data_IF_650864764159
#
_entry.id   IF_650864764159
#
_cell.length_a   1.000
_cell.length_b   1.000
_cell.length_c   1.000
_cell.angle_alpha   90.00
_cell.angle_beta   90.00
_cell.angle_gamma   90.00
#
_symmetry.space_group_name_H-M   'P 1'
#
loop_
_entity.id
_entity.type
_entity.pdbx_description
1 polymer ?
#
# COMPACT_ATOMS: atom_id res chain seq x y z
N UNK A 1 -12.83 -8.77 2.63
CA UNK A 1 -13.01 -7.58 2.41
C UNK A 1 -14.14 -6.87 3.57
N UNK A 2 -12.88 -6.09 4.58
CA UNK A 2 -13.88 -5.20 5.41
C UNK A 2 -14.95 -4.71 4.57
N UNK A 3 -16.56 -4.56 5.46
CA UNK A 3 -17.68 -3.70 5.20
C UNK A 3 -17.04 -2.21 4.93
N UNK A 4 -16.88 -1.54 5.51
CA UNK A 4 -16.75 -0.22 5.62
C UNK A 4 -15.28 0.30 4.81
N UNK A 5 -15.15 -1.20 3.74
CA UNK A 5 -14.08 -0.22 2.37
C UNK A 5 -14.37 -0.53 1.36
N UNK A 6 -16.07 -1.30 1.40
CA UNK A 6 -16.40 -0.81 -0.19
C UNK A 6 -16.78 0.17 -1.01
N UNK A 7 -16.90 1.39 -0.35
CA UNK A 7 -17.52 2.55 -1.16
C UNK A 7 -15.80 2.84 -1.93
N UNK A 8 -14.58 2.64 -1.57
CA UNK A 8 -13.53 3.13 -1.49
C UNK A 8 -12.62 2.58 -2.20
N UNK A 9 -13.34 0.80 -2.16
CA UNK A 9 -12.14 0.16 -2.88
C UNK A 9 -11.44 0.54 -4.34
N UNK A 10 -12.67 0.84 -5.13
CA UNK A 10 -12.32 1.16 -6.63
C UNK A 10 -11.47 2.48 -6.96
N UNK A 11 -11.69 3.22 -5.85
CA UNK A 11 -10.39 4.28 -5.53
C UNK A 11 -9.29 3.75 -5.22
N UNK A 12 -8.69 3.27 -4.23
CA UNK A 12 -7.70 2.74 -4.20
C UNK A 12 -6.69 2.38 -4.85
N UNK A 13 -7.77 1.15 -5.67
CA UNK A 13 -7.21 0.20 -6.91
C UNK A 13 -6.49 1.10 -7.81
N UNK A 14 -7.07 1.86 -8.26
CA UNK A 14 -6.92 3.04 -9.49
C UNK A 14 -5.47 3.84 -8.97
N UNK A 15 -5.42 4.37 -7.79
CA UNK A 15 -4.11 4.60 -7.37
C UNK A 15 -2.83 3.84 -7.35
N UNK A 16 -3.31 2.45 -6.61
CA UNK A 16 -2.32 1.26 -6.74
C UNK A 16 -1.66 1.13 -8.65
N UNK A 17 -2.81 0.85 -9.17
CA UNK A 17 -2.85 0.59 -10.39
C UNK A 17 -1.81 1.58 -11.05
N UNK A 18 -1.95 3.53 -10.58
CA UNK A 18 -1.11 4.36 -11.26
C UNK A 18 -0.15 4.41 -10.79
N UNK A 19 0.41 3.56 -9.58
CA UNK A 19 1.60 3.72 -8.67
C UNK A 19 2.40 2.35 -9.39
N UNK A 20 2.11 1.26 -9.47
CA UNK A 20 2.47 0.07 -10.45
C UNK A 20 3.02 0.50 -11.71
N UNK A 21 1.79 1.17 -12.51
CA UNK A 21 2.46 1.83 -14.22
C UNK A 21 3.96 2.56 -13.85
N UNK A 22 3.87 3.58 -13.12
CA UNK A 22 4.67 4.39 -12.97
C UNK A 22 6.45 4.15 -12.37
N UNK A 23 6.04 3.10 -11.17
CA UNK A 23 6.99 2.10 -10.95
C UNK A 23 8.05 1.48 -11.98
N UNK A 24 6.77 0.61 -12.42
CA UNK A 24 7.49 -0.15 -14.22
C UNK A 24 8.17 0.78 -14.51
N UNK A 25 7.64 1.67 -15.48
CA UNK A 25 7.71 2.72 -16.43
C UNK A 25 9.57 3.93 -15.76
N UNK A 26 9.58 4.18 -14.78
CA UNK A 26 10.49 4.33 -14.30
C UNK A 26 12.09 4.32 -13.57
N UNK A 27 11.57 2.83 -13.37
CA UNK A 27 12.48 1.46 -12.13
C UNK A 27 12.18 0.45 -12.68
N UNK A 28 11.74 0.00 -13.87
CA UNK A 28 11.27 -1.62 -14.03
C UNK A 28 10.63 -2.69 -13.21
N UNK A 29 10.18 -1.62 -11.76
CA UNK A 29 9.84 -2.80 -11.04
C UNK A 29 8.53 -3.47 -11.79
N UNK A 30 8.33 -4.58 -11.79
CA UNK A 30 7.03 -5.14 -12.00
C UNK A 30 6.68 -6.15 -11.31
N UNK A 31 6.66 -6.30 -9.82
CA UNK A 31 5.92 -6.95 -8.79
C UNK A 31 5.98 -5.98 -7.42
N UNK A 32 5.02 -6.16 -6.69
CA UNK A 32 4.50 -5.44 -5.35
C UNK A 32 4.40 -6.74 -4.48
N UNK A 33 4.92 -6.12 -3.23
CA UNK A 33 4.38 -7.27 -2.18
C UNK A 33 4.10 -6.31 -1.20
N UNK A 34 2.83 -6.96 -0.49
CA UNK A 34 1.92 -6.44 0.45
C UNK A 34 2.48 -6.69 1.69
N UNK A 35 2.21 -5.93 2.77
CA UNK A 35 2.79 -6.27 4.22
C UNK A 35 2.18 -5.95 5.25
N UNK A 36 1.52 -6.20 6.19
CA UNK A 36 0.07 -6.47 7.20
C UNK A 36 0.87 -5.49 8.46
N UNK A 37 2.20 -5.43 7.70
CA UNK A 37 2.89 -4.25 8.93
C UNK A 37 3.03 -3.08 8.17
N UNK A 38 2.71 -1.49 9.24
CA UNK A 38 2.37 -0.74 9.00
C UNK A 38 2.61 0.60 10.10
N UNK A 39 2.51 1.77 9.78
CA UNK A 39 3.25 2.74 10.55
C UNK A 39 2.56 2.76 11.94
N UNK A 40 1.84 1.81 11.93
CA UNK A 40 1.32 1.63 13.59
C UNK A 40 2.21 0.72 14.40
N UNK A 41 3.29 -0.13 13.77
CA UNK A 41 4.09 -0.81 14.34
C UNK A 41 5.34 -0.26 13.91
N UNK A 42 5.55 0.63 13.03
CA UNK A 42 6.56 1.16 13.76
C UNK A 42 6.69 2.48 14.82
N UNK A 43 5.74 3.04 14.66
CA UNK A 43 5.57 3.91 16.15
C UNK A 43 6.04 3.05 17.48
N UNK A 44 4.91 2.25 17.25
CA UNK A 44 5.11 1.20 18.95
C UNK A 44 6.29 0.68 18.62
N UNK A 45 7.46 0.24 17.61
CA UNK A 45 9.15 0.03 17.96
C UNK A 45 9.62 1.44 18.44
N UNK A 46 9.15 2.51 17.64
CA UNK A 46 9.93 3.68 18.40
C UNK A 46 9.80 3.90 19.77
N UNK A 47 9.01 3.44 20.68
CA UNK A 47 8.60 3.54 22.04
C UNK A 47 8.72 3.13 22.85
N UNK A 48 8.99 1.33 21.93
CA UNK A 48 10.33 0.56 22.79
C UNK A 48 11.77 0.53 22.98
N UNK A 49 11.91 1.97 22.60
CA UNK A 49 13.19 2.18 22.94
C UNK A 49 13.75 3.05 23.79
#
# INVERSE_FOLDING_TARGET
>A
MHPGRADVIGGGAIVVEELARELRERAGIDQLTVSEHDILDGIALSLAG
#
